data_IF_392574988521
#
_entry.id   IF_392574988521
#
_cell.length_a   1.000
_cell.length_b   1.000
_cell.length_c   1.000
_cell.angle_alpha   90.00
_cell.angle_beta   90.00
_cell.angle_gamma   90.00
#
_symmetry.space_group_name_H-M   'P 1'
#
loop_
_entity.id
_entity.type
_entity.pdbx_description
1 polymer ?
#
# COMPACT_ATOMS: atom_id res chain seq x y z
N UNK A 1 -2.14 -21.73 27.93
CA UNK A 1 -2.08 -21.07 26.34
C UNK A 1 -2.44 -19.83 25.96
N UNK A 2 -1.17 -19.41 25.28
CA UNK A 2 -1.17 -17.53 24.89
C UNK A 2 -1.84 -17.54 23.28
N UNK A 3 -1.34 -18.76 22.54
CA UNK A 3 -1.60 -19.11 21.19
C UNK A 3 -2.97 -19.69 20.67
N UNK A 4 -3.56 -20.17 21.34
CA UNK A 4 -4.53 -20.69 21.33
C UNK A 4 -5.90 -20.96 22.35
N UNK A 5 -6.86 -20.93 21.71
CA UNK A 5 -8.23 -20.80 22.93
C UNK A 5 -9.49 -21.70 22.08
N UNK A 6 -9.86 -22.80 23.08
CA UNK A 6 -11.11 -23.69 22.42
C UNK A 6 -11.66 -22.57 23.16
N UNK A 7 -12.78 -22.71 22.16
CA UNK A 7 -14.57 -21.83 21.82
C UNK A 7 -15.69 -22.75 22.22
N UNK A 8 -15.60 -23.76 21.11
CA UNK A 8 -16.80 -24.86 21.72
C UNK A 8 -16.03 -25.87 21.37
N UNK A 9 -16.71 -26.98 21.84
CA UNK A 9 -16.97 -28.57 22.00
C UNK A 9 -18.18 -28.69 21.18
N UNK A 10 -18.34 -29.93 20.65
CA UNK A 10 -19.83 -30.82 20.36
C UNK A 10 -20.15 -29.71 19.56
N UNK A 11 -19.76 -28.80 18.41
CA UNK A 11 -20.31 -28.02 17.45
C UNK A 11 -21.37 -29.12 16.50
N UNK A 12 -22.81 -29.23 16.73
CA UNK A 12 -23.52 -29.84 15.58
C UNK A 12 -22.75 -29.64 13.76
N UNK A 13 -22.17 -30.86 13.47
CA UNK A 13 -21.83 -30.59 12.41
C UNK A 13 -22.31 -30.95 11.00
N UNK A 14 -23.38 -31.76 11.18
CA UNK A 14 -24.36 -32.83 10.06
C UNK A 14 -24.83 -31.51 9.42
N UNK A 15 -25.39 -30.25 9.52
CA UNK A 15 -25.79 -29.51 8.70
C UNK A 15 -24.68 -28.98 7.68
N UNK A 16 -23.47 -28.46 8.20
CA UNK A 16 -22.23 -28.23 7.53
C UNK A 16 -21.38 -29.47 6.35
N UNK A 17 -21.43 -30.56 6.63
CA UNK A 17 -21.41 -31.81 6.55
C UNK A 17 -22.29 -32.64 5.47
N UNK A 18 -23.46 -31.94 5.73
CA UNK A 18 -24.47 -32.34 4.19
C UNK A 18 -24.13 -31.39 3.20
N UNK A 19 -23.99 -29.93 3.25
CA UNK A 19 -23.84 -29.16 2.60
C UNK A 19 -22.66 -29.43 1.74
N UNK A 20 -21.60 -29.50 2.16
CA UNK A 20 -20.37 -29.99 1.65
C UNK A 20 -20.28 -31.77 0.78
N UNK A 21 -21.20 -32.40 1.33
CA UNK A 21 -21.82 -33.96 0.23
C UNK A 21 -22.61 -33.59 -0.77
N UNK A 22 -23.04 -32.45 -0.46
CA UNK A 22 -24.01 -32.16 -2.00
C UNK A 22 -23.55 -31.37 -2.47
N UNK A 23 -22.24 -30.46 -2.69
CA UNK A 23 -21.77 -29.81 -3.27
C UNK A 23 -20.27 -29.96 -3.17
N UNK A 24 -19.95 -31.59 -3.95
CA UNK A 24 -18.53 -31.90 -3.54
C UNK A 24 -17.53 -30.96 -4.72
N UNK A 25 -18.49 -30.93 -5.92
CA UNK A 25 -17.41 -30.31 -6.91
C UNK A 25 -17.47 -28.95 -6.39
N UNK A 26 -17.35 -28.25 -5.37
CA UNK A 26 -17.21 -27.25 -5.34
C UNK A 26 -15.67 -26.82 -4.99
N UNK A 27 -15.05 -28.10 -4.39
CA UNK A 27 -13.56 -27.88 -4.46
C UNK A 27 -12.72 -27.91 -5.65
N UNK A 28 -13.20 -28.71 -6.79
CA UNK A 28 -12.70 -28.22 -8.39
C UNK A 28 -12.79 -26.89 -9.01
N UNK A 29 -13.74 -26.43 -8.27
CA UNK A 29 -14.20 -24.82 -9.08
C UNK A 29 -12.57 -23.55 -8.30
N UNK A 30 -11.65 -24.17 -7.76
CA UNK A 30 -10.58 -22.75 -7.53
C UNK A 30 -9.16 -23.92 -7.24
N UNK A 31 -8.61 -23.88 -8.42
CA UNK A 31 -7.13 -23.79 -8.46
C UNK A 31 -6.06 -22.82 -7.99
N UNK A 32 -6.37 -21.51 -7.91
CA UNK A 32 -5.69 -20.70 -8.20
C UNK A 32 -4.95 -20.44 -7.12
N UNK A 33 -5.26 -20.92 -6.09
CA UNK A 33 -4.54 -21.02 -4.61
C UNK A 33 -3.06 -21.69 -4.67
N UNK A 34 -3.35 -22.86 -5.05
CA UNK A 34 -1.71 -23.81 -5.25
C UNK A 34 -0.63 -22.75 -6.71
N UNK A 35 -1.09 -21.90 -6.75
CA UNK A 35 -0.60 -21.10 -7.76
C UNK A 35 0.24 -20.02 -7.55
N UNK A 36 -0.22 -19.57 -5.80
CA UNK A 36 -0.24 -18.23 -5.64
C UNK A 36 0.03 -17.94 -4.07
N UNK A 37 0.32 -19.33 -3.48
CA UNK A 37 0.59 -19.00 -1.87
C UNK A 37 1.46 -20.67 -1.79
N UNK A 38 2.68 -20.48 -2.05
CA UNK A 38 3.22 -21.59 -1.91
C UNK A 38 3.56 -22.30 -0.83
N UNK A 39 3.68 -21.91 0.60
CA UNK A 39 3.54 -22.70 1.92
C UNK A 39 1.94 -23.54 1.82
N UNK A 40 0.93 -22.96 1.04
CA UNK A 40 -0.14 -23.86 0.83
C UNK A 40 -0.40 -25.01 -0.16
N UNK A 41 0.46 -24.95 -0.84
CA UNK A 41 0.61 -25.56 -2.31
C UNK A 41 -0.73 -26.74 -2.53
N UNK A 42 -0.51 -27.72 -1.38
CA UNK A 42 -1.29 -29.12 -1.37
C UNK A 42 -2.54 -28.55 -0.96
N UNK A 43 -2.43 -27.64 -0.18
CA UNK A 43 -4.50 -27.63 -0.12
C UNK A 43 -5.43 -27.25 -1.06
N UNK A 44 -6.50 -28.03 -0.58
CA UNK A 44 -7.88 -27.64 -1.57
C UNK A 44 -8.91 -26.24 -0.76
N UNK A 45 -9.49 -25.22 -1.30
CA UNK A 45 -10.43 -24.80 -0.44
C UNK A 45 -11.65 -24.51 -1.33
N UNK A 46 -12.58 -24.39 -0.45
CA UNK A 46 -13.84 -23.46 -1.01
C UNK A 46 -14.45 -22.19 -0.76
N UNK A 47 -13.76 -21.53 -1.42
CA UNK A 47 -13.98 -19.89 -0.76
C UNK A 47 -15.84 -19.37 -0.12
N UNK A 48 -15.77 -19.03 1.01
CA UNK A 48 -17.27 -18.44 1.64
C UNK A 48 -17.18 -17.26 1.35
N UNK A 49 -16.19 -16.56 2.39
CA UNK A 49 -16.45 -15.26 1.84
C UNK A 49 -15.05 -14.69 1.60
N UNK A 50 -14.46 -13.75 0.67
CA UNK A 50 -13.43 -13.72 -0.09
C UNK A 50 -13.44 -12.44 -0.10
N UNK A 51 -12.08 -11.51 -0.57
CA UNK A 51 -11.74 -10.08 -1.05
C UNK A 51 -13.00 -9.65 -2.24
N UNK A 52 -13.10 -8.39 -1.62
CA UNK A 52 -14.07 -7.79 -2.55
C UNK A 52 -13.37 -6.61 -3.45
N UNK A 53 -12.50 -7.63 -4.48
CA UNK A 53 -11.95 -7.04 -5.76
C UNK A 53 -11.41 -5.45 -5.95
N UNK A 54 -12.82 -4.82 -5.82
CA UNK A 54 -13.19 -3.43 -6.41
C UNK A 54 -13.34 -2.75 -5.27
N UNK A 55 -12.77 -2.79 -4.41
CA UNK A 55 -12.00 -2.43 -3.16
C UNK A 55 -10.50 -2.45 -2.82
N UNK A 56 -9.71 -3.05 -3.89
CA UNK A 56 -8.48 -2.95 -3.71
C UNK A 56 -7.64 -1.58 -3.84
N UNK A 57 -8.27 -0.77 -4.95
CA UNK A 57 -7.74 0.53 -4.90
C UNK A 57 -6.42 1.13 -4.94
N UNK A 58 -5.64 0.29 -5.63
CA UNK A 58 -4.26 0.32 -5.05
C UNK A 58 -3.34 -0.23 -4.14
N UNK A 59 -4.42 -0.95 -2.62
CA UNK A 59 -3.81 -1.63 -1.69
C UNK A 59 -3.67 -3.30 -2.02
N UNK A 60 -2.46 -3.66 -1.46
CA UNK A 60 -1.69 -5.02 -1.42
C UNK A 60 -3.45 -5.99 -1.70
N UNK A 61 -3.65 -7.32 -1.94
CA UNK A 61 -4.56 -7.97 -1.44
C UNK A 61 -4.98 -8.36 -0.19
N UNK A 62 -3.59 -8.14 0.46
CA UNK A 62 -3.45 -8.97 2.30
C UNK A 62 -4.04 -7.81 3.19
N UNK A 63 -3.80 -6.26 2.36
CA UNK A 63 -4.75 -5.02 3.36
C UNK A 63 -5.69 -4.71 2.87
N UNK A 64 -6.44 -5.31 2.31
CA UNK A 64 -7.79 -4.77 1.98
C UNK A 64 -8.83 -5.38 2.71
N UNK A 65 -9.44 -4.75 3.75
CA UNK A 65 -10.39 -5.47 4.85
C UNK A 65 -11.58 -5.49 4.14
N UNK A 66 -11.95 -5.25 3.23
CA UNK A 66 -13.69 -4.93 2.53
C UNK A 66 -13.48 -6.60 1.79
N UNK A 67 -14.45 -7.54 2.50
CA UNK A 67 -15.01 -9.06 2.34
C UNK A 67 -16.49 -8.76 1.71
N UNK A 68 -16.42 -9.71 0.69
CA UNK A 68 -18.29 -10.11 0.55
C UNK A 68 -18.24 -11.63 0.41
N UNK A 69 -19.51 -12.14 0.87
CA UNK A 69 -20.23 -13.22 0.54
C UNK A 69 -20.01 -13.44 -1.26
N UNK A 70 -19.74 -14.58 -1.62
CA UNK A 70 -19.32 -15.65 -2.77
C UNK A 70 -20.37 -16.32 -3.79
N UNK A 71 -20.45 -16.57 -4.89
CA UNK A 71 -21.37 -16.22 -5.27
C UNK A 71 -21.82 -18.20 -5.05
N UNK A 72 -20.82 -18.66 -4.75
CA UNK A 72 -20.68 -19.66 -3.92
C UNK A 72 -21.34 -20.27 -2.58
N UNK A 73 -21.24 -19.18 -2.27
CA UNK A 73 -21.62 -19.01 -1.21
C UNK A 73 -23.25 -19.58 -0.42
N UNK A 74 -24.17 -18.80 -1.67
CA UNK A 74 -25.43 -19.71 -1.56
C UNK A 74 -25.79 -21.06 -1.15
N UNK A 75 -24.73 -21.67 -1.63
CA UNK A 75 -24.83 -23.13 -1.73
C UNK A 75 -24.86 -23.72 -0.09
N UNK A 76 -24.47 -23.00 0.54
CA UNK A 76 -24.00 -23.21 1.92
C UNK A 76 -24.41 -22.18 3.14
N UNK A 77 -25.84 -22.42 3.10
CA UNK A 77 -26.08 -21.12 3.90
C UNK A 77 -26.32 -21.70 5.25
N UNK A 78 -26.57 -23.17 5.36
CA UNK A 78 -26.13 -23.23 6.90
C UNK A 78 -24.70 -22.68 7.07
N UNK A 79 -23.93 -23.16 6.70
CA UNK A 79 -22.24 -22.65 7.24
C UNK A 79 -22.68 -21.44 6.63
N UNK A 80 -23.02 -20.46 6.33
CA UNK A 80 -23.13 -19.19 5.99
C UNK A 80 -23.46 -18.62 7.49
N UNK A 81 -25.09 -19.24 7.79
CA UNK A 81 -25.93 -19.14 9.47
C UNK A 81 -24.93 -18.93 10.59
N UNK A 82 -24.33 -20.32 10.48
CA UNK A 82 -22.87 -20.35 11.66
C UNK A 82 -22.40 -19.43 11.41
N UNK A 83 -21.54 -18.56 10.72
CA UNK A 83 -20.65 -17.65 10.74
C UNK A 83 -21.39 -16.69 11.25
N UNK A 84 -22.20 -16.30 10.66
CA UNK A 84 -23.03 -15.27 10.97
C UNK A 84 -23.78 -15.16 12.15
N UNK A 85 -24.12 -15.74 13.27
CA UNK A 85 -24.64 -16.53 14.21
C UNK A 85 -23.42 -16.27 15.35
N UNK A 86 -22.00 -16.92 15.08
CA UNK A 86 -21.12 -16.95 15.81
C UNK A 86 -20.58 -15.48 15.67
N UNK A 87 -20.31 -15.08 14.56
CA UNK A 87 -20.06 -13.28 14.29
C UNK A 87 -21.00 -12.52 15.39
N UNK A 88 -22.03 -12.52 15.22
CA UNK A 88 -23.13 -11.68 16.22
C UNK A 88 -23.03 -11.72 17.54
N UNK A 89 -22.92 -13.11 18.01
CA UNK A 89 -22.02 -13.42 19.29
C UNK A 89 -20.99 -12.94 20.01
N UNK A 90 -20.39 -12.79 19.08
CA UNK A 90 -18.81 -12.27 19.39
C UNK A 90 -18.69 -10.99 19.63
N UNK A 91 -20.02 -10.23 18.96
CA UNK A 91 -19.88 -8.77 18.62
C UNK A 91 -18.82 -7.83 17.73
N UNK A 92 -18.59 -9.52 16.50
CA UNK A 92 -17.74 -8.69 15.78
C UNK A 92 -18.53 -8.69 14.02
N UNK A 93 -18.09 -8.55 13.04
CA UNK A 93 -17.70 -8.37 11.95
C UNK A 93 -17.67 -9.78 10.74
N UNK A 94 -18.34 -10.79 10.17
CA UNK A 94 -17.69 -11.81 9.27
C UNK A 94 -16.32 -11.28 8.40
N UNK A 95 -15.90 -11.29 8.56
CA UNK A 95 -14.39 -11.44 7.51
C UNK A 95 -14.18 -12.46 6.22
N UNK A 96 -13.42 -12.86 6.26
CA UNK A 96 -12.59 -13.81 4.87
C UNK A 96 -12.83 -15.14 5.66
N UNK A 97 -13.83 -16.34 4.57
CA UNK A 97 -14.18 -17.80 5.18
C UNK A 97 -14.42 -18.48 3.98
N UNK A 98 -13.71 -19.56 4.37
CA UNK A 98 -13.39 -21.02 3.53
C UNK A 98 -13.78 -22.18 4.25
N UNK A 99 -13.90 -23.46 3.50
CA UNK A 99 -13.45 -24.56 3.81
C UNK A 99 -12.02 -24.63 3.12
N UNK A 100 -11.23 -25.44 4.17
CA UNK A 100 -9.76 -26.09 4.19
C UNK A 100 -9.36 -26.84 4.11
N UNK A 101 -9.31 -28.47 2.89
CA UNK A 101 -9.21 -29.49 2.73
C UNK A 101 -7.14 -29.49 3.09
N UNK A 102 -6.53 -30.34 4.28
CA UNK A 102 -5.06 -30.53 3.93
C UNK A 102 -5.24 -32.11 3.61
N UNK A 103 -4.50 -32.67 2.66
CA UNK A 103 -4.41 -34.11 2.22
C UNK A 103 -4.23 -34.62 3.31
N UNK A 104 -4.61 -36.16 3.04
CA UNK A 104 -3.23 -37.27 3.93
C UNK A 104 -1.92 -36.76 3.78
N UNK A 105 -1.79 -37.27 4.84
CA UNK A 105 0.30 -36.92 4.76
C UNK A 105 1.02 -35.61 4.49
N UNK A 106 -0.08 -34.93 4.05
CA UNK A 106 0.43 -33.44 4.00
C UNK A 106 0.55 -32.53 4.92
N UNK A 107 1.90 -31.11 4.56
CA UNK A 107 1.85 -30.13 5.93
C UNK A 107 1.45 -28.43 5.36
N UNK A 108 1.06 -28.03 6.30
CA UNK A 108 1.21 -26.37 5.46
C UNK A 108 2.79 -26.07 6.40
N UNK A 109 3.35 -25.38 5.73
CA UNK A 109 4.68 -24.69 5.99
C UNK A 109 4.65 -23.30 7.12
N UNK A 110 5.91 -23.60 8.20
CA UNK A 110 5.44 -22.15 8.56
C UNK A 110 5.72 -21.09 8.16
N UNK A 111 4.62 -20.29 8.51
CA UNK A 111 4.34 -18.66 8.25
C UNK A 111 3.89 -18.15 9.42
N UNK A 112 3.45 -16.95 8.88
CA UNK A 112 2.98 -15.70 9.27
C UNK A 112 1.88 -15.37 8.43
N UNK A 113 0.51 -14.86 9.25
CA UNK A 113 -0.50 -14.12 8.06
C UNK A 113 -0.08 -12.93 8.58
N UNK A 114 0.39 -12.13 7.25
CA UNK A 114 0.73 -10.73 7.02
C UNK A 114 -0.33 -10.23 6.51
N UNK A 115 -0.21 -8.81 7.21
CA UNK A 115 -0.92 -7.85 6.19
C UNK A 115 -1.84 -7.22 7.30
N UNK A 116 -2.66 -5.75 6.97
CA UNK A 116 -3.65 -5.35 7.92
C UNK A 116 -4.94 -6.03 7.82
N UNK A 117 -5.03 -6.57 6.65
CA UNK A 117 -6.37 -7.47 7.21
C UNK A 117 -6.33 -8.20 8.06
N UNK A 118 -4.99 -9.27 8.15
CA UNK A 118 -5.02 -10.09 9.39
C UNK A 118 -4.74 -9.62 10.85
N UNK A 119 -3.78 -8.51 10.96
CA UNK A 119 -3.21 -8.01 11.83
C UNK A 119 -4.79 -7.39 12.64
N UNK A 120 -5.93 -6.87 12.53
CA UNK A 120 -7.19 -6.65 13.22
C UNK A 120 -8.01 -7.91 12.85
N UNK A 121 -7.94 -8.51 12.59
CA UNK A 121 -8.90 -10.09 12.82
C UNK A 121 -8.42 -11.25 13.67
N UNK A 122 -9.37 -11.48 14.22
CA UNK A 122 -9.57 -12.78 14.54
C UNK A 122 -9.72 -13.99 13.44
N UNK A 123 -8.92 -15.34 13.84
CA UNK A 123 -9.20 -16.32 12.97
C UNK A 123 -9.21 -17.63 13.95
N UNK A 124 -10.84 -18.32 13.48
CA UNK A 124 -11.34 -19.13 13.87
C UNK A 124 -11.33 -20.30 13.19
N UNK A 125 -11.22 -21.82 13.18
CA UNK A 125 -10.85 -23.16 13.07
C UNK A 125 -12.34 -23.73 13.60
N UNK A 126 -13.12 -24.27 12.94
CA UNK A 126 -13.74 -25.49 13.14
C UNK A 126 -13.37 -26.81 12.69
N UNK A 127 -13.48 -27.63 13.27
CA UNK A 127 -12.47 -28.97 12.84
C UNK A 127 -13.89 -29.50 11.91
N UNK A 128 -13.86 -29.70 10.65
CA UNK A 128 -15.60 -30.42 10.30
C UNK A 128 -14.90 -32.15 10.20
N UNK A 129 -13.66 -32.13 9.48
CA UNK A 129 -13.24 -33.30 9.28
C UNK A 129 -11.80 -34.15 10.08
N UNK A 130 -11.52 -34.80 10.74
CA UNK A 130 -10.11 -35.12 10.46
C UNK A 130 -9.43 -36.54 11.93
N UNK A 131 -9.77 -37.57 11.00
CA UNK A 131 -9.94 -39.22 12.06
C UNK A 131 -9.31 -38.83 13.10
N UNK A 132 -7.62 -38.82 13.27
CA UNK A 132 -6.89 -38.47 13.97
C UNK A 132 -6.45 -36.88 14.86
N UNK A 133 -7.56 -36.00 14.73
CA UNK A 133 -7.50 -34.78 15.03
C UNK A 133 -6.64 -34.20 14.21
N UNK A 134 -6.27 -32.62 14.20
CA UNK A 134 -5.41 -32.15 13.50
C UNK A 134 -4.54 -31.10 14.37
N UNK A 135 -3.25 -31.26 13.79
CA UNK A 135 -2.29 -30.74 14.52
C UNK A 135 -2.10 -29.32 13.85
N UNK A 136 -2.51 -28.06 15.00
CA UNK A 136 -1.46 -26.80 14.47
C UNK A 136 -0.54 -26.34 16.00
N UNK A 137 0.51 -25.87 14.92
CA UNK A 137 1.59 -25.25 15.80
C UNK A 137 1.31 -23.78 15.64
N UNK A 138 1.52 -23.14 16.84
CA UNK A 138 1.82 -21.46 16.86
C UNK A 138 2.69 -20.90 17.83
N UNK A 139 3.38 -20.33 17.80
CA UNK A 139 3.87 -19.55 18.94
C UNK A 139 4.78 -20.36 19.66
N UNK A 140 5.36 -21.75 19.33
CA UNK A 140 6.02 -22.59 20.23
C UNK A 140 4.85 -23.54 21.32
N UNK A 141 3.44 -23.16 20.63
CA UNK A 141 2.52 -24.04 21.42
C UNK A 141 2.11 -24.93 20.26
N UNK A 142 1.62 -25.71 20.96
CA UNK A 142 0.92 -27.13 19.83
C UNK A 142 -0.29 -27.26 20.19
N UNK A 143 -1.08 -27.69 19.24
CA UNK A 143 -2.51 -28.40 19.83
C UNK A 143 -3.31 -29.43 18.77
N UNK A 144 -3.59 -30.52 19.06
CA UNK A 144 -4.51 -31.09 18.33
C UNK A 144 -5.79 -31.42 18.79
N UNK A 145 -6.66 -30.44 17.47
CA UNK A 145 -7.99 -30.06 17.13
C UNK A 145 -8.85 -31.49 17.38
N UNK A 146 -9.99 -31.72 18.03
CA UNK A 146 -10.46 -32.86 17.32
C UNK A 146 -11.81 -32.31 16.29
N UNK A 147 -12.41 -32.93 16.00
CA UNK A 147 -13.84 -32.65 14.93
C UNK A 147 -15.40 -32.29 16.34
N UNK A 148 -15.32 -31.06 15.99
CA UNK A 148 -16.59 -30.48 16.19
C UNK A 148 -16.12 -29.32 16.96
N UNK A 149 -14.57 -29.37 17.80
CA UNK A 149 -14.16 -28.08 18.58
C UNK A 149 -13.89 -27.18 17.34
N UNK A 150 -14.36 -26.11 17.67
CA UNK A 150 -13.83 -24.48 17.03
C UNK A 150 -13.17 -23.98 18.20
N UNK A 151 -12.02 -23.68 17.63
CA UNK A 151 -10.81 -22.51 18.18
C UNK A 151 -10.57 -21.69 17.58
N UNK A 152 -10.12 -20.21 18.72
CA UNK A 152 -9.37 -19.46 18.05
C UNK A 152 -7.87 -19.72 18.58
N UNK A 153 -7.03 -19.16 17.20
CA UNK A 153 -5.40 -19.32 17.64
C UNK A 153 -5.31 -18.29 16.66
N UNK A 154 -3.57 -17.42 17.90
CA UNK A 154 -2.47 -16.49 16.90
C UNK A 154 -2.33 -16.52 15.53
N UNK A 155 -3.12 -16.46 14.40
CA UNK A 155 -2.69 -16.56 12.86
C UNK A 155 -1.22 -15.26 13.27
N UNK A 156 -1.00 -14.94 13.96
CA UNK A 156 -0.13 -13.26 13.97
C UNK A 156 1.40 -14.37 14.35
N UNK A 157 1.38 -15.25 15.28
CA UNK A 157 2.59 -16.15 15.48
C UNK A 157 2.86 -16.95 14.29
N UNK A 158 3.95 -17.25 14.18
CA UNK A 158 4.54 -18.25 13.39
C UNK A 158 4.01 -19.94 13.70
N UNK A 159 3.23 -20.16 12.47
CA UNK A 159 2.09 -21.12 12.75
C UNK A 159 2.29 -21.77 11.19
N UNK A 160 2.15 -23.47 11.74
CA UNK A 160 2.06 -24.49 10.78
C UNK A 160 1.29 -25.80 11.11
N UNK A 161 1.13 -26.61 10.31
CA UNK A 161 -0.06 -27.28 10.03
C UNK A 161 0.33 -28.21 9.81
N UNK A 162 -0.04 -29.97 10.42
CA UNK A 162 -0.08 -31.21 9.70
C UNK A 162 -1.37 -32.48 9.82
N UNK A 163 -1.05 -32.92 8.24
CA UNK A 163 -2.39 -33.94 9.04
C UNK A 163 -1.69 -35.63 8.93
N UNK A 164 -1.34 -35.60 9.91
CA UNK A 164 -0.63 -36.66 9.86
C UNK A 164 -1.63 -38.07 9.93
N UNK A 165 -3.15 -38.30 9.37
CA UNK A 165 -4.00 -39.19 9.24
C UNK A 165 -3.74 -39.54 8.34
N UNK A 166 -4.68 -40.59 7.35
CA UNK A 166 -4.31 -41.61 6.20
C UNK A 166 -5.61 -41.08 5.41
N UNK A 167 -6.53 -39.48 6.24
CA UNK A 167 -7.77 -39.28 5.73
C UNK A 167 -7.32 -37.44 5.39
N UNK A 168 -7.94 -37.04 4.20
CA UNK A 168 -8.16 -35.96 4.52
C UNK A 168 -8.89 -34.90 5.71
N UNK A 169 -8.33 -33.78 6.14
CA UNK A 169 -8.39 -33.07 6.95
C UNK A 169 -8.90 -32.10 6.47
N UNK A 170 -10.49 -31.42 6.87
CA UNK A 170 -11.13 -30.26 6.56
C UNK A 170 -11.90 -29.42 7.89
N UNK A 171 -11.18 -27.69 7.55
CA UNK A 171 -11.77 -26.77 8.47
C UNK A 171 -12.71 -26.12 7.84
N UNK A 172 -13.18 -25.79 8.71
CA UNK A 172 -14.14 -24.50 8.34
C UNK A 172 -13.16 -23.02 9.09
N UNK A 173 -12.74 -22.40 8.18
CA UNK A 173 -11.73 -21.15 8.60
C UNK A 173 -12.42 -20.13 8.00
N UNK A 174 -12.54 -18.97 9.39
CA UNK A 174 -13.19 -17.73 9.18
C UNK A 174 -12.43 -16.91 10.19
N UNK A 175 -12.52 -15.60 9.42
CA UNK A 175 -12.17 -14.70 10.69
C UNK A 175 -13.17 -13.50 11.09
N UNK A 176 -13.03 -12.87 12.06
CA UNK A 176 -13.85 -12.20 12.88
C UNK A 176 -13.36 -10.67 12.79
N UNK A 177 -13.58 -9.73 12.27
CA UNK A 177 -13.28 -8.05 12.79
C UNK A 177 -13.99 -7.74 13.95
N UNK A 178 -12.98 -7.72 15.37
CA UNK A 178 -13.63 -7.08 16.84
C UNK A 178 -14.43 -5.73 16.38
N UNK A 179 -15.63 -5.08 17.28
CA UNK A 179 -16.22 -3.92 17.10
C UNK A 179 -14.93 -3.14 17.64
N UNK A 180 -14.19 -2.91 18.24
CA UNK A 180 -13.11 -1.85 18.98
C UNK A 180 -12.14 -1.70 17.83
N UNK A 181 -12.54 -2.86 16.56
CA UNK A 181 -10.65 -2.60 15.93
C UNK A 181 -11.33 -1.24 14.82
N UNK A 182 -10.88 -0.53 14.60
CA UNK A 182 -10.87 0.30 13.73
C UNK A 182 -10.05 0.97 13.18
N UNK A 183 -10.09 0.21 11.08
CA UNK A 183 -8.78 0.30 10.26
C UNK A 183 -8.57 1.28 10.22
N UNK A 184 -9.67 2.44 10.07
CA UNK A 184 -9.00 3.69 9.29
C UNK A 184 -8.29 4.66 10.43
N UNK A 185 -8.58 4.58 11.50
CA UNK A 185 -7.88 4.91 12.62
C UNK A 185 -6.22 5.16 12.57
N UNK A 186 -6.20 3.92 12.05
CA UNK A 186 -4.11 3.90 11.93
C UNK A 186 -3.61 4.17 10.84
N UNK A 187 -4.31 4.93 10.19
CA UNK A 187 -3.44 5.44 8.85
C UNK A 187 -4.12 6.81 8.62
N UNK A 188 -2.69 7.84 8.34
CA UNK A 188 -3.39 9.42 7.74
C UNK A 188 -3.61 9.54 6.46
N UNK A 189 -4.47 10.49 5.77
CA UNK A 189 -4.97 10.84 4.64
C UNK A 189 -3.64 10.95 3.42
N UNK A 190 -3.88 9.50 2.62
CA UNK A 190 -2.37 9.89 1.77
C UNK A 190 -2.37 11.36 0.69
N UNK A 191 -4.08 11.61 0.70
CA UNK A 191 -3.76 13.08 -0.12
C UNK A 191 -3.21 13.96 0.44
N UNK A 192 -3.68 14.12 1.83
CA UNK A 192 -3.01 15.32 2.64
C UNK A 192 -1.62 14.83 2.73
N UNK A 193 -0.82 13.73 2.67
CA UNK A 193 0.84 13.81 3.08
C UNK A 193 1.31 13.72 1.69
N UNK A 194 0.14 13.33 0.28
CA UNK A 194 0.77 13.67 -0.56
C UNK A 194 1.32 15.37 -0.73
N UNK A 195 -0.05 15.50 -0.75
CA UNK A 195 0.01 17.66 -0.97
C UNK A 195 0.85 17.73 0.11
N UNK A 196 0.94 17.38 1.24
CA UNK A 196 1.83 18.20 2.32
C UNK A 196 3.67 17.87 1.23
N UNK A 197 3.58 17.00 1.05
CA UNK A 197 4.81 16.69 0.29
C UNK A 197 5.30 17.26 -0.91
N UNK A 198 4.64 17.69 -1.86
CA UNK A 198 4.67 18.53 -2.94
C UNK A 198 4.70 19.37 -2.83
N UNK A 199 4.21 20.57 -1.88
CA UNK A 199 3.94 21.63 -1.21
C UNK A 199 5.78 22.13 -1.12
N UNK A 200 5.89 21.09 0.03
CA UNK A 200 7.45 20.88 1.07
C UNK A 200 8.55 21.05 -0.16
N UNK A 201 8.77 20.24 -1.27
CA UNK A 201 9.46 20.21 -2.47
C UNK A 201 9.53 21.29 -3.64
N UNK A 202 8.07 21.62 -3.59
CA UNK A 202 7.68 22.95 -4.52
C UNK A 202 8.62 23.88 -3.73
N UNK A 203 8.20 24.40 -2.41
CA UNK A 203 9.04 25.82 -1.79
C UNK A 203 10.60 25.31 -1.53
N UNK A 204 11.53 23.58 -1.47
CA UNK A 204 12.68 23.53 -1.58
C UNK A 204 13.42 24.02 -3.42
N UNK A 205 12.51 23.87 -4.35
CA UNK A 205 12.91 24.67 -5.72
C UNK A 205 12.61 25.73 -5.75
N UNK A 206 11.74 26.97 -5.28
CA UNK A 206 11.85 27.60 -5.31
C UNK A 206 13.02 28.35 -4.51
N UNK A 207 13.03 27.92 -3.24
CA UNK A 207 14.70 28.29 -2.32
C UNK A 207 15.79 28.23 -3.24
N UNK A 208 16.14 27.24 -4.54
CA UNK A 208 17.08 26.90 -4.76
C UNK A 208 17.07 27.82 -6.21
N UNK A 209 15.80 28.01 -6.50
CA UNK A 209 16.13 29.10 -8.16
C UNK A 209 16.10 30.85 -7.37
N UNK A 210 15.92 30.97 -6.43
CA UNK A 210 16.31 31.95 -5.65
C UNK A 210 18.02 32.23 -5.52
N UNK A 211 18.55 31.39 -4.83
CA UNK A 211 19.72 31.24 -4.70
C UNK A 211 20.51 31.01 -5.87
N UNK A 212 20.01 30.60 -7.24
CA UNK A 212 20.94 30.28 -8.66
C UNK A 212 20.64 31.88 -9.16
N UNK A 213 19.31 32.62 -8.41
CA UNK A 213 19.35 34.06 -9.02
C UNK A 213 20.17 35.05 -8.52
N UNK A 214 20.43 34.86 -7.18
CA UNK A 214 21.61 35.57 -6.58
C UNK A 214 23.34 34.97 -6.67
N UNK A 215 23.25 33.77 -7.32
CA UNK A 215 24.44 33.48 -7.75
C UNK A 215 24.79 34.12 -9.25
N UNK A 216 23.76 34.16 -9.82
CA UNK A 216 23.44 34.62 -11.01
C UNK A 216 24.11 36.53 -10.86
N UNK A 217 23.58 36.82 -10.23
CA UNK A 217 23.58 38.56 -9.96
C UNK A 217 25.15 39.00 -9.34
N UNK A 218 25.51 38.13 -8.64
CA UNK A 218 26.94 38.25 -7.94
C UNK A 218 27.63 37.97 -8.79
N UNK A 219 27.29 37.06 -10.18
CA UNK A 219 28.49 36.65 -11.33
C UNK A 219 28.74 37.73 -12.20
N UNK A 220 27.10 38.22 -12.46
CA UNK A 220 27.47 39.77 -13.39
C UNK A 220 28.15 40.89 -12.64
N UNK A 221 28.08 40.68 -11.07
CA UNK A 221 29.27 41.52 -10.45
C UNK A 221 30.65 41.83 -10.63
N UNK A 222 30.95 40.07 -11.05
CA UNK A 222 32.37 39.46 -10.62
C UNK A 222 32.62 38.49 -12.21
N UNK A 223 32.37 39.26 -13.16
CA UNK A 223 32.33 38.17 -14.74
C UNK A 223 33.31 37.75 -14.92
N UNK A 224 35.07 38.29 -14.31
CA UNK A 224 36.37 37.50 -14.63
C UNK A 224 36.60 36.05 -13.48
N UNK A 225 36.44 36.32 -12.49
CA UNK A 225 35.86 35.36 -11.63
C UNK A 225 34.96 33.82 -11.88
N UNK A 226 34.38 34.83 -12.66
CA UNK A 226 32.68 33.74 -12.89
C UNK A 226 33.22 32.97 -14.30
N UNK A 227 34.07 33.88 -14.94
CA UNK A 227 34.30 32.94 -16.34
C UNK A 227 35.48 31.92 -15.83
N UNK A 228 36.45 31.84 -14.94
CA UNK A 228 36.93 30.87 -14.01
C UNK A 228 35.91 30.16 -13.61
N UNK A 229 35.33 30.07 -13.03
CA UNK A 229 34.73 28.98 -12.53
C UNK A 229 33.50 27.94 -13.71
N UNK A 230 33.32 28.63 -14.43
CA UNK A 230 32.56 28.11 -15.85
C UNK A 230 33.53 27.51 -16.68
N UNK A 231 34.92 28.11 -16.96
CA UNK A 231 35.80 27.03 -17.37
C UNK A 231 36.32 25.84 -16.61
N UNK A 232 36.68 25.71 -15.45
CA UNK A 232 36.32 24.85 -14.81
C UNK A 232 35.31 23.59 -15.02
N UNK A 233 34.84 24.18 -14.99
CA UNK A 233 33.43 22.95 -15.22
C UNK A 233 32.85 22.58 -16.67
N UNK A 234 33.41 23.34 -17.62
CA UNK A 234 34.00 22.81 -19.10
C UNK A 234 32.63 23.72 -19.70
N UNK A 235 31.81 24.54 -19.23
CA UNK A 235 30.47 25.36 -19.78
C UNK A 235 30.60 26.76 -20.34
N UNK A 236 31.97 27.45 -20.20
CA UNK A 236 32.41 28.48 -20.48
C UNK A 236 31.84 28.63 -21.96
N UNK A 237 32.39 28.31 -22.96
CA UNK A 237 31.70 28.28 -24.49
C UNK A 237 29.89 28.15 -24.39
N UNK A 238 29.53 27.10 -23.49
CA UNK A 238 28.64 27.50 -23.64
C UNK A 238 27.39 28.54 -22.58
N UNK A 239 28.18 29.37 -21.83
CA UNK A 239 27.31 29.80 -21.26
C UNK A 239 27.67 31.50 -22.37
N UNK A 240 28.62 31.42 -23.33
CA UNK A 240 28.43 32.47 -24.35
C UNK A 240 27.28 32.51 -24.71
N UNK A 241 26.46 31.70 -25.30
CA UNK A 241 25.16 30.92 -25.70
C UNK A 241 24.17 31.25 -25.19
N UNK A 242 23.78 30.78 -23.72
CA UNK A 242 22.96 30.55 -23.01
C UNK A 242 23.63 30.30 -21.42
N UNK A 243 23.64 31.67 -20.86
CA UNK A 243 24.34 31.91 -19.48
C UNK A 243 23.34 31.53 -18.58
N UNK A 244 22.40 31.40 -18.69
CA UNK A 244 21.27 31.06 -17.77
C UNK A 244 21.15 29.61 -17.63
N UNK A 245 21.28 29.00 -18.82
CA UNK A 245 21.69 27.32 -18.92
C UNK A 245 22.83 26.99 -18.35
N UNK A 246 23.79 28.10 -18.84
CA UNK A 246 25.56 27.49 -17.70
C UNK A 246 24.84 27.44 -16.28
N UNK A 247 24.57 28.54 -16.33
CA UNK A 247 24.13 28.52 -14.58
C UNK A 247 23.49 27.35 -14.08
N UNK A 248 21.78 27.38 -14.92
CA UNK A 248 21.38 25.89 -14.35
C UNK A 248 22.06 25.02 -14.04
N UNK A 249 22.77 24.35 -15.48
CA UNK A 249 23.55 23.17 -15.30
C UNK A 249 24.90 22.90 -14.33
N UNK A 250 25.23 23.97 -13.84
CA UNK A 250 26.08 23.91 -12.75
C UNK A 250 25.38 23.82 -10.98
N UNK A 251 24.25 24.28 -11.19
CA UNK A 251 23.62 24.59 -10.23
C UNK A 251 22.72 23.03 -9.86
N UNK A 252 22.13 22.64 -10.71
CA UNK A 252 21.35 21.34 -10.79
C UNK A 252 22.58 19.97 -11.94
N UNK A 253 23.26 19.69 -11.89
CA UNK A 253 23.93 18.54 -11.82
C UNK A 253 22.88 17.19 -12.01
N UNK A 254 22.70 16.94 -13.39
CA UNK A 254 22.19 15.63 -13.60
C UNK A 254 20.50 15.68 -13.50
N UNK A 255 19.90 17.40 -14.13
CA UNK A 255 18.57 17.12 -14.15
C UNK A 255 18.36 17.54 -15.13
N UNK A 256 17.46 16.54 -15.93
CA UNK A 256 17.26 16.71 -17.46
C UNK A 256 16.87 17.89 -17.79
N UNK A 257 16.17 18.16 -19.18
CA UNK A 257 15.94 19.32 -20.13
C UNK A 257 15.09 19.89 -19.43
N UNK A 258 13.40 18.95 -19.53
CA UNK A 258 12.19 19.56 -18.93
C UNK A 258 12.06 20.48 -17.66
N UNK A 259 12.80 19.50 -16.69
CA UNK A 259 12.90 20.01 -15.62
C UNK A 259 14.22 21.59 -15.21
N UNK A 260 15.16 21.43 -16.12
CA UNK A 260 15.76 22.42 -16.72
C UNK A 260 15.35 23.48 -17.18
N UNK A 261 14.76 23.13 -17.79
CA UNK A 261 14.26 24.63 -18.41
C UNK A 261 12.84 25.09 -17.69
N UNK A 262 12.41 24.19 -17.13
CA UNK A 262 11.23 25.07 -15.73
C UNK A 262 12.36 26.03 -14.70
N UNK A 263 13.23 25.44 -14.32
CA UNK A 263 13.81 26.24 -13.56
C UNK A 263 15.01 27.72 -14.65
N UNK A 264 15.53 27.72 -15.62
CA UNK A 264 15.73 28.70 -16.54
C UNK A 264 14.88 29.58 -16.54
N UNK A 265 13.45 28.92 -17.40
CA UNK A 265 12.05 29.95 -17.20
C UNK A 265 12.25 30.76 -15.54
N UNK A 266 12.11 30.15 -14.80
CA UNK A 266 11.53 30.69 -13.22
C UNK A 266 12.91 31.93 -12.80
N UNK A 267 14.09 31.37 -13.35
CA UNK A 267 15.89 32.35 -13.34
C UNK A 267 15.70 33.59 -13.86
N UNK A 268 15.26 33.20 -15.57
CA UNK A 268 14.79 34.30 -16.25
C UNK A 268 13.85 35.46 -15.88
N UNK A 269 12.78 34.90 -15.61
CA UNK A 269 11.50 35.99 -15.24
C UNK A 269 11.98 36.64 -13.98
N UNK A 270 12.28 36.14 -12.66
CA UNK A 270 13.29 36.92 -11.60
C UNK A 270 14.17 37.81 -12.00
N UNK A 271 15.08 37.35 -12.70
CA UNK A 271 16.14 38.55 -13.51
C UNK A 271 15.36 39.52 -13.76
N UNK A 272 14.01 39.58 -14.76
CA UNK A 272 13.81 40.27 -15.88
C UNK A 272 13.10 41.01 -14.39
N UNK A 273 12.16 40.33 -13.30
CA UNK A 273 11.33 41.66 -12.34
C UNK A 273 12.57 42.36 -11.23
N UNK A 274 13.62 41.83 -11.24
CA UNK A 274 14.97 42.71 -10.42
C UNK A 274 14.96 43.35 -11.05
N UNK A 275 15.42 43.51 -13.05
CA UNK A 275 16.37 44.05 -13.78
C UNK A 275 15.44 45.40 -14.20
N UNK A 276 13.61 45.99 -13.34
CA UNK A 276 13.16 46.53 -14.31
C UNK A 276 12.02 47.05 -12.25
N UNK A 277 13.23 46.82 -11.01
CA UNK A 277 13.19 46.95 -10.10
C UNK A 277 11.89 46.65 -9.37
N UNK A 278 10.79 45.66 -9.82
CA UNK A 278 9.50 45.35 -9.59
C UNK A 278 10.03 44.51 -8.24
N UNK A 279 10.54 43.28 -8.15
CA UNK A 279 11.08 42.74 -6.45
C UNK A 279 12.32 42.86 -6.30
N UNK A 280 12.58 42.39 -5.14
CA UNK A 280 14.00 42.57 -4.96
C UNK A 280 14.68 41.32 -4.48
N UNK A 281 15.94 40.73 -4.55
CA UNK A 281 16.35 39.59 -3.99
C UNK A 281 15.30 38.32 -3.33
N UNK A 282 15.24 39.17 -1.93
CA UNK A 282 15.00 38.59 -0.81
C UNK A 282 13.26 37.85 -1.02
N UNK A 283 12.91 39.01 -2.37
CA UNK A 283 11.37 39.01 -2.56
C UNK A 283 11.02 37.83 -3.62
N UNK A 284 12.11 37.01 -4.31
CA UNK A 284 12.06 36.21 -5.26
C UNK A 284 11.38 34.82 -4.88
N UNK A 285 11.15 34.18 -3.76
CA UNK A 285 10.59 33.05 -3.08
C UNK A 285 9.03 33.57 -2.86
N UNK A 286 8.81 34.98 -2.60
CA UNK A 286 7.28 35.35 -2.58
C UNK A 286 6.41 35.52 -3.78
N UNK A 287 7.08 36.04 -4.55
CA UNK A 287 6.76 36.54 -5.97
C UNK A 287 6.31 35.04 -6.95
N UNK A 288 7.62 34.29 -6.89
CA UNK A 288 7.20 33.13 -7.55
C UNK A 288 6.09 32.74 -6.69
N UNK A 289 5.63 31.96 -5.61
CA UNK A 289 4.71 31.68 -4.91
C UNK A 289 3.20 32.07 -5.64
N UNK A 290 3.23 33.45 -5.31
CA UNK A 290 2.08 34.52 -6.11
C UNK A 290 1.97 34.42 -7.09
N UNK A 291 2.56 34.39 -8.11
CA UNK A 291 2.77 33.90 -9.48
C UNK A 291 2.22 32.32 -9.92
N UNK A 292 2.05 31.45 -8.77
CA UNK A 292 1.79 30.29 -8.54
C UNK A 292 2.38 29.09 -9.03
N UNK A 293 3.72 29.57 -8.62
CA UNK A 293 4.57 28.66 -8.13
C UNK A 293 5.63 28.72 -9.62
N UNK A 294 6.45 27.25 -9.66
CA UNK A 294 7.53 27.47 -11.13
C UNK A 294 6.98 26.68 -11.86
N UNK A 295 5.94 25.86 -12.07
CA UNK A 295 4.85 25.66 -12.93
C UNK A 295 4.25 26.86 -14.04
N UNK A 296 3.83 27.28 -13.27
CA UNK A 296 3.02 28.58 -13.72
C UNK A 296 3.82 29.86 -14.20
N UNK A 297 4.86 30.19 -13.38
CA UNK A 297 5.95 31.31 -13.79
C UNK A 297 6.68 30.74 -15.52
N UNK A 298 6.82 29.16 -15.53
CA UNK A 298 7.13 28.73 -16.58
C UNK A 298 6.09 28.64 -18.21
N UNK A 299 5.04 28.25 -17.43
CA UNK A 299 3.86 28.60 -18.34
C UNK A 299 3.97 29.99 -19.03
N UNK A 300 3.78 30.79 -18.23
CA UNK A 300 3.85 32.61 -18.38
C UNK A 300 4.91 32.84 -19.06
N UNK A 301 6.34 32.57 -18.65
CA UNK A 301 7.51 32.53 -19.28
C UNK A 301 7.22 32.31 -21.13
N UNK A 302 7.15 30.78 -21.03
CA UNK A 302 7.07 30.15 -22.33
C UNK A 302 5.75 30.70 -23.35
N UNK A 303 5.09 31.28 -22.57
CA UNK A 303 3.89 32.05 -23.84
C UNK A 303 4.39 33.46 -23.82
N UNK A 304 4.91 34.14 -23.17
CA UNK A 304 4.66 35.79 -23.64
C UNK A 304 5.69 36.31 -22.56
N UNK A 305 7.23 36.30 -22.66
CA UNK A 305 8.30 36.82 -22.00
C UNK A 305 7.91 38.01 -21.34
N UNK A 306 7.85 38.88 -22.23
CA UNK A 306 7.00 40.09 -21.77
C UNK A 306 6.08 40.84 -20.91
N UNK A 307 4.99 40.34 -21.74
CA UNK A 307 3.78 40.07 -20.56
C UNK A 307 3.75 39.19 -19.28
N UNK A 308 4.85 38.15 -19.26
CA UNK A 308 5.23 37.13 -17.88
C UNK A 308 5.78 38.48 -16.52
N UNK A 309 6.73 39.39 -17.24
CA UNK A 309 7.70 40.44 -16.64
C UNK A 309 6.74 41.35 -16.36
N UNK A 310 5.94 42.05 -17.49
CA UNK A 310 5.59 43.72 -17.24
C UNK A 310 4.03 43.52 -16.88
N UNK A 311 3.16 42.12 -16.97
CA UNK A 311 2.10 42.11 -16.66
C UNK A 311 1.78 41.06 -15.07
N UNK A 312 2.90 40.77 -14.73
CA UNK A 312 3.18 40.89 -12.77
C UNK A 312 2.96 42.09 -12.20
N UNK A 313 2.06 41.82 -10.87
CA UNK A 313 1.89 42.56 -10.02
C UNK A 313 1.50 42.52 -8.65
#
# INVERSE_FOLDING_TARGET
MVHFRRIRTGVDLEPLRLELGRHSSAWDLQVGRQLTAPAQRDTNAIPLRGLRRSCIRGRRRRDVHESRWTSLSAKFSATVAFIEAFAAEQGATPGRARFACLPAGKTVLPHVDRGEYYRLRDRYHLVIRSEKGSVLNAGGESVRMREGELWWFDNKALHDACNDSGADRIHLIFDLLPADAEPSALFDDPGQLLETELAARERRWVEEVARAVTLYVAARGNPERWAGTLSDAGLLEFARKKPIGALARLFWPGLGGPGLARLESAIGWALGLLDIERIRPEEITEAISEAGGLDAVHRAWQADRDRAIYGFR
#
